data_IF_511635098243
#
_entry.id   IF_511635098243
#
_cell.length_a   1.000
_cell.length_b   1.000
_cell.length_c   1.000
_cell.angle_alpha   90.00
_cell.angle_beta   90.00
_cell.angle_gamma   90.00
#
_symmetry.space_group_name_H-M   'P 1'
#
loop_
_entity.id
_entity.type
_entity.pdbx_description
1 polymer ?
#
# COMPACT_ATOMS: atom_id res chain seq x y z
N UNK A 1 -62.82 -24.75 6.60
CA UNK A 1 -61.88 -24.27 5.39
C UNK A 1 -61.21 -22.82 5.74
N UNK A 2 -59.76 -23.58 4.77
CA UNK A 2 -58.72 -22.87 4.90
C UNK A 2 -58.40 -21.15 4.99
N UNK A 3 -57.59 -20.94 5.27
CA UNK A 3 -57.05 -19.54 5.20
C UNK A 3 -55.67 -18.96 5.99
N UNK A 4 -54.57 -19.43 5.90
CA UNK A 4 -53.26 -19.12 6.49
C UNK A 4 -52.92 -18.07 6.06
N UNK A 5 -52.56 -17.11 7.53
CA UNK A 5 -51.99 -15.64 6.94
C UNK A 5 -50.39 -15.73 7.55
N UNK A 6 -49.60 -15.74 6.03
CA UNK A 6 -48.42 -16.12 6.14
C UNK A 6 -47.80 -15.03 6.74
N UNK A 7 -46.87 -15.17 7.57
CA UNK A 7 -45.61 -14.22 8.49
C UNK A 7 -45.16 -13.46 7.10
N UNK A 8 -44.87 -12.13 7.76
CA UNK A 8 -43.81 -10.98 6.95
C UNK A 8 -42.33 -11.64 7.53
N UNK A 9 -41.35 -11.43 6.31
CA UNK A 9 -40.20 -12.08 6.68
C UNK A 9 -39.41 -10.41 7.49
N UNK A 10 -39.21 -10.59 8.41
CA UNK A 10 -38.66 -9.77 9.35
C UNK A 10 -37.08 -9.14 8.36
N UNK A 11 -37.06 -7.96 9.07
CA UNK A 11 -35.86 -7.46 8.23
C UNK A 11 -34.93 -8.18 8.71
N UNK A 12 -33.86 -9.02 7.96
CA UNK A 12 -32.50 -9.15 8.75
C UNK A 12 -31.62 -8.33 8.54
N UNK A 13 -30.83 -8.22 9.84
CA UNK A 13 -29.82 -7.10 10.32
C UNK A 13 -28.98 -6.21 9.18
N UNK A 14 -28.72 -5.28 8.77
CA UNK A 14 -27.82 -4.57 8.41
C UNK A 14 -26.45 -5.32 8.87
N UNK A 15 -25.48 -5.49 7.97
CA UNK A 15 -24.13 -5.62 8.70
C UNK A 15 -23.95 -4.04 8.18
N UNK A 16 -22.88 -3.71 8.71
CA UNK A 16 -22.04 -2.33 8.76
C UNK A 16 -20.99 -2.55 7.54
N UNK A 17 -21.62 -1.62 6.47
CA UNK A 17 -20.72 -1.49 4.85
C UNK A 17 -19.41 -0.65 5.77
N UNK A 18 -19.33 -0.24 6.87
CA UNK A 18 -17.97 0.60 7.32
C UNK A 18 -16.61 -0.11 7.16
N UNK A 19 -16.17 -1.04 7.18
CA UNK A 19 -14.78 -1.74 7.52
C UNK A 19 -14.58 -2.75 6.40
N UNK A 20 -15.21 -3.53 5.37
CA UNK A 20 -14.86 -3.93 4.07
C UNK A 20 -13.90 -3.81 3.00
N UNK A 21 -14.24 -2.43 2.52
CA UNK A 21 -13.16 -2.10 1.80
C UNK A 21 -11.53 -2.23 1.99
N UNK A 22 -11.20 -1.87 3.70
CA UNK A 22 -9.78 -2.23 3.99
C UNK A 22 -9.81 -3.52 3.88
N UNK A 23 -10.39 -4.64 4.13
CA UNK A 23 -10.16 -5.95 4.24
C UNK A 23 -9.71 -6.60 2.50
N UNK A 24 -10.60 -6.06 2.23
CA UNK A 24 -10.45 -6.69 0.34
C UNK A 24 -8.94 -6.25 -0.26
N UNK A 25 -8.67 -5.04 -0.03
CA UNK A 25 -7.06 -4.82 -0.71
C UNK A 25 -6.13 -5.58 -0.37
N UNK A 26 -6.13 -5.45 1.07
CA UNK A 26 -4.66 -5.63 1.71
C UNK A 26 -4.80 -7.72 1.92
N UNK A 27 -6.48 -7.76 2.39
CA UNK A 27 -6.30 -9.93 2.31
C UNK A 27 -5.78 -10.32 0.80
N UNK A 28 -5.54 -10.11 0.04
CA UNK A 28 -5.82 -10.56 -1.57
C UNK A 28 -4.10 -10.54 -1.67
N UNK A 29 -3.18 -10.05 -1.27
CA UNK A 29 -1.72 -9.87 -0.93
C UNK A 29 -1.55 -11.39 -0.15
N UNK A 30 -2.08 -11.79 0.66
CA UNK A 30 -1.71 -12.82 1.82
C UNK A 30 -2.02 -14.22 1.29
N UNK A 31 -3.32 -14.54 0.13
CA UNK A 31 -3.49 -15.70 -0.01
C UNK A 31 -3.57 -16.10 -1.92
N UNK A 32 -2.52 -17.07 -1.69
CA UNK A 32 -2.14 -17.48 -2.88
C UNK A 32 -1.97 -19.22 -2.73
N UNK A 33 -2.77 -19.60 -2.41
CA UNK A 33 -2.63 -21.42 -2.78
C UNK A 33 -3.92 -22.28 -3.16
N UNK A 34 -4.01 -22.65 -4.67
CA UNK A 34 -4.66 -23.55 -4.88
C UNK A 34 -6.20 -23.55 -5.16
N UNK A 35 -6.10 -23.40 -6.28
CA UNK A 35 -6.74 -24.27 -7.96
C UNK A 35 -6.92 -24.30 -8.68
N UNK A 36 -6.36 -24.58 -9.81
CA UNK A 36 -5.70 -24.58 -11.26
C UNK A 36 -6.88 -24.44 -12.49
N UNK A 37 -6.27 -23.84 -13.59
CA UNK A 37 -6.65 -24.18 -14.61
C UNK A 37 -6.08 -23.96 -15.58
N UNK A 38 -5.05 -25.22 -16.28
CA UNK A 38 -4.11 -25.00 -17.19
C UNK A 38 -4.83 -24.44 -18.45
N UNK A 39 -4.05 -23.78 -19.89
CA UNK A 39 -3.87 -24.10 -20.65
C UNK A 39 -2.56 -23.49 -21.27
N UNK A 40 -1.68 -24.58 -21.97
CA UNK A 40 -0.80 -24.63 -22.43
C UNK A 40 0.03 -23.61 -23.77
N UNK A 41 0.55 -23.33 -23.52
CA UNK A 41 1.45 -22.78 -25.07
C UNK A 41 3.39 -22.93 -24.98
N UNK A 42 3.96 -23.38 -24.88
CA UNK A 42 5.18 -23.68 -25.22
C UNK A 42 6.05 -22.19 -25.42
N UNK A 43 7.51 -22.18 -24.30
CA UNK A 43 8.90 -21.33 -24.92
C UNK A 43 9.39 -23.36 -25.73
N UNK A 44 10.38 -22.10 -26.14
CA UNK A 44 11.43 -22.37 -25.93
C UNK A 44 13.29 -21.35 -26.38
N UNK A 45 13.89 -21.17 -25.11
CA UNK A 45 15.44 -20.93 -25.62
C UNK A 45 15.90 -19.61 -25.73
N UNK A 46 16.81 -19.34 -25.34
CA UNK A 46 18.14 -19.36 -24.81
C UNK A 46 18.43 -18.65 -23.64
N UNK A 47 19.36 -19.45 -22.77
CA UNK A 47 20.39 -18.93 -21.84
C UNK A 47 21.36 -18.38 -22.27
N UNK A 48 21.88 -17.15 -22.19
CA UNK A 48 23.47 -17.09 -22.36
C UNK A 48 23.60 -16.72 -20.71
N UNK A 49 24.43 -17.57 -20.16
CA UNK A 49 25.80 -17.63 -19.14
C UNK A 49 26.85 -16.71 -19.58
N UNK A 50 27.16 -15.76 -18.91
CA UNK A 50 28.97 -15.72 -19.33
C UNK A 50 29.30 -14.87 -17.95
N UNK A 51 30.27 -15.87 -17.83
CA UNK A 51 31.56 -15.93 -16.36
C UNK A 51 32.57 -14.77 -16.78
N UNK A 52 33.17 -13.99 -16.23
CA UNK A 52 34.01 -12.95 -15.87
C UNK A 52 35.50 -13.38 -16.34
N UNK A 53 36.44 -12.28 -16.73
CA UNK A 53 37.71 -12.83 -16.16
C UNK A 53 38.39 -11.79 -15.62
N UNK A 54 38.82 -11.96 -14.44
CA UNK A 54 39.98 -11.35 -13.59
C UNK A 54 39.18 -11.02 -12.40
N UNK A 55 39.65 -11.63 -11.23
CA UNK A 55 41.22 -11.89 -11.01
C UNK A 55 41.68 -11.48 -9.33
N UNK A 56 41.23 -11.56 -8.13
CA UNK A 56 42.06 -11.21 -7.27
C UNK A 56 41.73 -10.52 -5.88
N UNK A 57 41.19 -11.69 -5.30
CA UNK A 57 41.21 -11.38 -3.84
C UNK A 57 42.49 -10.30 -2.78
N UNK A 58 42.34 -9.49 -2.59
CA UNK A 58 43.35 -9.41 -1.24
C UNK A 58 42.80 -9.66 0.13
N UNK A 59 43.90 -10.32 0.89
CA UNK A 59 43.59 -10.56 2.29
C UNK A 59 43.58 -9.26 3.04
N UNK A 60 42.44 -8.94 3.98
CA UNK A 60 42.54 -7.77 5.24
C UNK A 60 44.00 -8.64 6.16
N UNK A 61 44.93 -7.75 6.38
CA UNK A 61 45.59 -7.93 7.83
C UNK A 61 45.10 -8.02 8.87
N UNK A 62 45.47 -8.51 9.75
CA UNK A 62 45.48 -9.05 11.53
C UNK A 62 45.15 -7.76 12.02
N UNK A 63 44.02 -7.60 12.90
CA UNK A 63 43.38 -6.67 13.92
C UNK A 63 44.87 -5.65 15.04
N UNK A 64 45.04 -4.58 15.12
CA UNK A 64 46.07 -4.09 16.03
C UNK A 64 44.99 -3.48 17.11
N UNK A 65 45.05 -4.24 18.55
CA UNK A 65 44.86 -3.50 19.89
C UNK A 65 45.50 -2.34 19.83
N UNK A 66 44.33 -1.42 20.82
CA UNK A 66 45.17 -0.32 21.66
C UNK A 66 44.33 0.42 22.24
N UNK A 67 43.91 1.06 23.28
CA UNK A 67 43.94 2.47 23.66
C UNK A 67 42.26 2.53 24.52
N UNK A 68 42.25 2.26 25.63
CA UNK A 68 41.55 2.60 26.55
C UNK A 68 41.66 4.42 26.48
N UNK A 69 40.37 5.13 26.95
CA UNK A 69 40.82 6.68 26.84
C UNK A 69 39.60 6.83 27.85
N UNK A 70 39.16 7.45 28.84
CA UNK A 70 38.62 7.53 29.79
C UNK A 70 37.86 9.22 29.78
N UNK A 71 37.29 9.85 29.49
CA UNK A 71 36.04 10.53 30.16
C UNK A 71 35.38 10.90 29.56
N UNK A 72 34.17 11.19 30.53
CA UNK A 72 33.76 12.89 30.40
C UNK A 72 32.32 12.63 31.65
N UNK A 73 32.79 13.16 32.67
CA UNK A 73 31.60 13.76 33.81
C UNK A 73 30.29 14.44 33.51
N UNK A 74 29.47 14.67 34.45
CA UNK A 74 28.34 15.60 34.96
C UNK A 74 27.33 15.86 33.65
N UNK A 75 25.80 15.68 34.35
CA UNK A 75 25.18 16.61 34.60
C UNK A 75 24.10 16.62 34.02
N UNK A 76 22.86 15.98 34.63
CA UNK A 76 21.35 16.36 34.83
C UNK A 76 20.59 17.26 33.83
N UNK A 77 19.37 16.54 33.54
CA UNK A 77 18.30 17.72 33.10
C UNK A 77 16.96 16.92 32.43
N UNK A 78 15.90 16.88 33.11
CA UNK A 78 14.92 16.25 33.15
C UNK A 78 13.91 17.86 32.23
N UNK A 79 13.60 17.00 30.77
CA UNK A 79 12.64 18.09 30.30
C UNK A 79 11.57 16.77 29.63
N UNK A 80 10.71 16.95 30.02
CA UNK A 80 9.52 16.03 29.23
C UNK A 80 9.08 16.33 27.78
N UNK A 81 9.61 16.05 26.73
CA UNK A 81 8.73 16.35 25.72
C UNK A 81 7.65 14.86 25.19
N UNK A 82 6.29 15.40 25.10
CA UNK A 82 5.40 14.55 24.57
C UNK A 82 6.30 13.53 23.62
N UNK A 83 6.43 12.30 23.61
CA UNK A 83 6.28 11.53 22.26
C UNK A 83 5.96 11.71 21.12
N UNK A 84 6.31 12.51 20.31
CA UNK A 84 6.35 12.08 19.21
C UNK A 84 7.12 11.13 18.38
N UNK A 85 7.13 10.06 18.07
CA UNK A 85 7.57 9.17 16.94
C UNK A 85 7.84 9.80 16.16
N UNK A 86 9.75 9.65 15.94
CA UNK A 86 10.42 10.27 14.46
C UNK A 86 9.84 10.03 12.96
N UNK A 87 9.12 10.92 12.80
CA UNK A 87 8.19 10.97 11.69
C UNK A 87 9.54 10.29 10.44
N UNK A 88 9.76 9.55 9.94
CA UNK A 88 10.45 8.96 8.76
C UNK A 88 10.32 9.62 7.14
N UNK A 89 9.36 10.50 7.27
CA UNK A 89 8.65 11.47 6.17
C UNK A 89 9.44 13.12 6.45
N UNK A 90 9.93 12.98 5.77
CA UNK A 90 10.64 14.99 5.26
C UNK A 90 9.66 15.55 5.91
N UNK A 91 9.95 16.33 7.43
CA UNK A 91 9.43 17.41 7.59
C UNK A 91 8.49 18.37 6.76
N UNK A 92 9.18 19.05 5.75
CA UNK A 92 8.45 19.70 4.99
C UNK A 92 7.45 19.20 4.17
N UNK A 93 7.24 17.80 4.19
CA UNK A 93 6.45 16.84 3.18
C UNK A 93 5.14 17.06 4.01
N UNK A 94 5.65 16.37 5.34
CA UNK A 94 4.94 16.55 6.87
C UNK A 94 3.71 17.07 6.78
N UNK A 95 4.50 18.63 6.59
CA UNK A 95 3.83 19.80 7.37
C UNK A 95 2.51 20.03 5.99
N UNK A 96 2.52 19.47 5.10
CA UNK A 96 1.22 19.91 3.98
C UNK A 96 0.37 18.83 4.43
N UNK A 97 0.66 17.75 4.70
CA UNK A 97 -0.25 16.86 4.93
C UNK A 97 -1.73 16.66 5.74
N UNK A 98 -2.42 17.20 5.85
CA UNK A 98 -3.70 16.83 6.48
C UNK A 98 -4.21 15.75 6.55
N UNK A 99 -3.51 15.27 7.91
CA UNK A 99 -4.38 13.51 8.47
C UNK A 99 -5.68 13.27 9.34
N UNK A 100 -6.02 12.69 9.53
CA UNK A 100 -7.39 12.46 9.56
C UNK A 100 -7.17 11.76 11.12
N UNK A 101 -8.20 11.78 11.75
CA UNK A 101 -8.28 11.73 13.48
C UNK A 101 -7.38 9.95 13.99
N UNK A 102 -7.51 9.44 12.74
CA UNK A 102 -6.31 8.35 12.86
C UNK A 102 -4.81 8.57 12.37
N UNK A 103 -5.11 9.74 11.96
CA UNK A 103 -2.78 10.02 11.12
C UNK A 103 -3.21 9.48 9.84
N UNK A 104 -4.40 9.38 9.19
CA UNK A 104 -3.76 8.81 7.58
C UNK A 104 -4.51 9.89 6.86
N UNK A 105 -4.08 9.53 5.31
CA UNK A 105 -4.40 10.74 4.40
C UNK A 105 -4.76 9.50 3.46
N UNK A 106 -6.17 9.72 2.52
CA UNK A 106 -6.91 8.77 1.40
C UNK A 106 -5.66 9.25 0.62
N UNK A 107 -5.56 7.80 -0.30
CA UNK A 107 -4.73 7.82 -1.39
C UNK A 107 -5.36 7.19 -2.80
N UNK A 108 -5.80 7.75 -3.65
CA UNK A 108 -6.09 7.35 -5.24
C UNK A 108 -5.19 7.13 -5.61
N UNK A 109 -5.29 6.15 -6.64
CA UNK A 109 -4.79 5.38 -7.21
C UNK A 109 -4.73 5.25 -8.94
N UNK A 110 -4.31 6.06 -9.50
CA UNK A 110 -4.20 6.18 -10.94
C UNK A 110 -3.73 5.20 -11.50
N UNK A 111 -4.28 4.47 -12.95
CA UNK A 111 -3.16 4.67 -14.06
C UNK A 111 -2.74 5.98 -14.95
N UNK A 112 -1.36 5.78 -14.61
CA UNK A 112 -0.21 6.91 -15.46
C UNK A 112 -0.93 7.62 -16.43
N UNK A 113 -0.73 6.49 -17.43
CA UNK A 113 -1.16 6.74 -19.00
C UNK A 113 -2.82 7.02 -19.20
N UNK A 114 -3.38 6.08 -18.58
CA UNK A 114 -4.95 6.42 -19.49
C UNK A 114 -5.85 6.92 -18.02
N UNK A 115 -5.30 7.29 -16.95
CA UNK A 115 -6.28 8.37 -16.01
C UNK A 115 -6.97 7.28 -15.31
N UNK A 116 -7.38 5.83 -15.58
CA UNK A 116 -8.38 5.17 -15.02
C UNK A 116 -7.67 4.93 -13.41
N UNK A 117 -8.78 5.28 -12.48
CA UNK A 117 -8.72 5.35 -11.16
C UNK A 117 -8.85 3.10 -11.01
N UNK A 118 -7.90 2.98 -10.33
CA UNK A 118 -7.27 1.62 -10.02
C UNK A 118 -8.16 1.06 -8.82
N UNK A 119 -7.59 2.13 -7.69
CA UNK A 119 -7.98 1.26 -6.39
C UNK A 119 -8.10 2.94 -5.19
N UNK A 120 -8.43 2.57 -4.28
CA UNK A 120 -8.41 3.67 -3.09
C UNK A 120 -6.78 2.85 -2.09
N UNK A 121 -6.85 3.20 -1.23
CA UNK A 121 -6.10 2.93 0.13
C UNK A 121 -5.46 3.90 1.29
N UNK A 122 -5.23 3.48 2.25
CA UNK A 122 -5.08 4.92 3.65
C UNK A 122 -3.54 4.96 3.23
N UNK A 123 -2.50 5.85 4.29
CA UNK A 123 -1.27 6.18 4.23
C UNK A 123 -1.02 7.04 5.18
N UNK A 124 -0.26 6.73 6.40
CA UNK A 124 0.40 7.37 7.13
C UNK A 124 1.21 8.18 7.00
N UNK A 125 2.32 8.66 7.67
CA UNK A 125 4.00 9.10 7.34
C UNK A 125 4.88 8.10 6.54
N UNK A 126 4.65 7.23 7.53
CA UNK A 126 5.51 6.29 7.22
C UNK A 126 5.35 5.04 5.75
N UNK A 127 3.89 4.86 5.92
CA UNK A 127 3.31 4.42 4.49
C UNK A 127 3.57 5.58 3.20
N UNK A 128 3.40 6.61 3.44
CA UNK A 128 4.39 7.32 2.33
C UNK A 128 5.27 7.37 1.90
N UNK A 129 6.65 7.77 3.13
CA UNK A 129 7.74 7.99 3.03
C UNK A 129 8.27 7.01 2.33
N UNK A 130 8.17 5.36 2.74
CA UNK A 130 8.25 4.10 2.05
C UNK A 130 8.11 4.56 1.00
N UNK A 131 6.73 4.55 0.29
CA UNK A 131 6.40 4.66 -1.33
C UNK A 131 7.19 6.01 -2.27
N UNK A 132 7.28 6.65 -1.05
CA UNK A 132 8.65 7.84 -1.85
C UNK A 132 9.76 7.59 -1.75
N UNK A 133 10.28 6.38 -1.23
CA UNK A 133 11.42 6.07 -1.06
C UNK A 133 12.22 5.04 -2.32
N UNK A 134 11.04 3.84 -1.72
CA UNK A 134 11.00 2.66 -2.85
C UNK A 134 10.46 2.97 -4.39
N UNK A 135 9.77 3.75 -4.66
CA UNK A 135 8.80 3.83 -5.82
C UNK A 135 7.63 2.70 -5.73
N UNK A 136 7.10 2.16 -4.79
CA UNK A 136 6.32 0.77 -4.60
C UNK A 136 5.22 1.73 -3.69
N UNK A 137 3.96 1.25 -4.18
CA UNK A 137 2.68 1.58 -2.99
C UNK A 137 2.46 1.09 -1.95
N UNK A 138 3.19 1.66 -0.91
CA UNK A 138 2.80 0.88 0.65
C UNK A 138 1.48 1.36 1.47
N UNK A 139 0.98 0.80 1.81
CA UNK A 139 -0.68 1.78 2.35
C UNK A 139 -0.02 1.23 3.91
N UNK A 140 -0.92 1.38 4.94
CA UNK A 140 -1.37 1.27 6.24
C UNK A 140 -3.18 0.52 6.77
N UNK A 141 -2.96 -0.60 6.89
CA UNK A 141 -4.55 -1.17 6.91
C UNK A 141 -4.84 -0.65 8.29
N UNK A 142 -6.05 -0.20 8.31
CA UNK A 142 -7.00 0.10 9.12
C UNK A 142 -7.65 -1.33 10.22
N UNK A 143 -7.95 -2.00 9.65
CA UNK A 143 -8.26 -3.34 10.06
C UNK A 143 -7.31 -4.21 10.61
N UNK A 144 -6.35 -4.78 10.20
CA UNK A 144 -4.97 -5.36 10.13
C UNK A 144 -4.02 -4.66 11.43
N UNK A 145 -4.03 -3.38 11.31
CA UNK A 145 -2.91 -2.55 12.04
C UNK A 145 -1.94 -2.71 11.41
N UNK A 146 -1.61 -2.82 10.19
CA UNK A 146 -0.19 -3.18 9.78
C UNK A 146 0.30 -2.47 8.24
N UNK A 147 1.39 -2.27 8.18
CA UNK A 147 1.88 -1.73 6.49
C UNK A 147 2.01 -3.11 5.37
N UNK A 148 1.25 -2.98 4.23
CA UNK A 148 1.46 -4.02 3.16
C UNK A 148 1.95 -3.14 1.66
N UNK A 149 2.75 -3.62 1.42
CA UNK A 149 3.03 -3.28 -0.04
C UNK A 149 2.35 -3.97 -1.08
N UNK A 150 1.66 -3.08 -2.19
CA UNK A 150 0.57 -4.03 -3.10
C UNK A 150 1.48 -4.74 -3.95
N UNK A 151 0.89 -5.93 -4.51
CA UNK A 151 1.42 -7.15 -5.09
C UNK A 151 2.83 -7.23 -4.31
N UNK A 152 3.27 -7.82 -3.15
CA UNK A 152 4.11 -7.91 -2.71
C UNK A 152 4.32 -9.62 -2.74
N UNK A 153 3.38 -10.06 -2.26
CA UNK A 153 2.82 -11.36 -2.42
C UNK A 153 2.37 -11.80 -4.32
N UNK A 154 1.24 -11.43 -4.54
CA UNK A 154 0.47 -11.85 -5.82
C UNK A 154 0.82 -11.25 -6.84
N UNK A 155 2.14 -10.69 -6.98
CA UNK A 155 3.33 -9.79 -8.09
C UNK A 155 2.19 -9.16 -8.98
N UNK A 156 1.28 -8.47 -8.60
CA UNK A 156 0.44 -7.35 -8.88
C UNK A 156 1.13 -6.12 -8.54
N UNK A 157 2.17 -5.74 -9.46
CA UNK A 157 3.04 -4.93 -8.72
C UNK A 157 2.04 -3.37 -9.07
N UNK A 158 2.35 -2.29 -8.30
CA UNK A 158 2.31 -0.92 -8.40
C UNK A 158 3.44 -0.19 -8.23
N UNK A 159 4.05 0.71 -9.68
CA UNK A 159 4.92 1.55 -9.55
C UNK A 159 4.73 2.48 -9.83
N UNK A 160 5.21 3.49 -9.04
CA UNK A 160 4.70 4.79 -8.84
C UNK A 160 6.01 5.91 -10.08
N UNK A 161 4.85 6.60 -10.71
CA UNK A 161 5.19 7.67 -11.38
C UNK A 161 5.51 8.71 -11.09
N UNK A 162 4.45 9.63 -10.25
CA UNK A 162 3.83 10.70 -10.24
C UNK A 162 3.03 10.59 -8.75
N UNK A 163 3.18 11.60 -7.35
CA UNK A 163 2.84 11.53 -6.16
C UNK A 163 1.93 13.10 -6.47
N UNK A 164 0.62 13.29 -6.37
CA UNK A 164 0.25 14.71 -6.08
C UNK A 164 -0.30 14.87 -4.76
N UNK A 165 -0.62 15.86 -4.30
CA UNK A 165 -1.62 16.46 -3.37
C UNK A 165 -2.48 17.35 -3.59
N UNK A 166 -3.89 17.07 -2.92
CA UNK A 166 -4.79 17.65 -3.55
C UNK A 166 -4.58 19.51 -2.71
N UNK A 167 -5.43 20.24 -3.07
CA UNK A 167 -5.89 21.67 -2.02
C UNK A 167 -5.41 21.79 -1.15
N UNK A 168 -6.73 21.03 -0.47
CA UNK A 168 -6.46 21.07 1.15
C UNK A 168 -5.41 19.88 2.45
N UNK A 169 -4.94 19.26 1.35
CA UNK A 169 -3.76 18.26 1.96
C UNK A 169 -4.53 16.82 2.41
N UNK A 170 -5.65 17.05 2.51
CA UNK A 170 -6.07 15.43 2.91
C UNK A 170 -5.71 13.88 1.89
N UNK A 171 -5.78 14.45 0.78
CA UNK A 171 -5.79 13.43 -0.14
C UNK A 171 -4.68 13.25 -1.27
N UNK A 172 -4.24 12.30 -1.14
CA UNK A 172 -3.24 12.20 -2.08
C UNK A 172 -3.60 11.55 -3.61
N UNK A 173 -2.83 11.78 -5.33
CA UNK A 173 -3.43 11.06 -6.12
C UNK A 173 -1.65 10.81 -6.76
N UNK A 174 -1.96 9.30 -6.61
CA UNK A 174 -0.68 8.20 -6.78
C UNK A 174 -0.60 7.75 -8.37
N UNK A 175 -0.08 8.11 -9.16
CA UNK A 175 0.13 8.08 -10.44
C UNK A 175 0.83 6.30 -10.52
N UNK A 176 0.42 5.66 -10.83
CA UNK A 176 1.23 4.37 -11.29
C UNK A 176 1.13 3.66 -12.37
N UNK A 177 2.43 2.89 -12.67
CA UNK A 177 2.46 1.40 -13.76
C UNK A 177 2.15 0.69 -13.04
N UNK A 178 0.97 -0.37 -13.54
CA UNK A 178 0.26 -1.01 -12.62
C UNK A 178 0.64 -2.73 -13.76
N UNK A 179 1.45 -3.23 -12.71
CA UNK A 179 1.61 -5.14 -13.60
C UNK A 179 0.82 -5.53 -12.67
N UNK A 180 -0.20 -6.79 -13.37
CA UNK A 180 -1.39 -7.52 -13.55
C UNK A 180 -2.50 -6.68 -13.44
N UNK A 181 -3.72 -7.60 -12.66
CA UNK A 181 -4.74 -6.76 -12.09
C UNK A 181 -4.83 -5.83 -11.11
N UNK A 182 -5.16 -4.61 -10.64
CA UNK A 182 -5.19 -4.25 -9.52
C UNK A 182 -5.66 -4.41 -8.46
N UNK A 183 -7.00 -5.59 -8.81
CA UNK A 183 -7.87 -5.76 -7.91
C UNK A 183 -7.94 -7.11 -7.64
N UNK A 184 -8.09 -7.98 -6.36
CA UNK A 184 -8.13 -9.22 -6.03
C UNK A 184 -9.06 -10.19 -6.94
N UNK A 185 -10.26 -9.71 -7.61
CA UNK A 185 -11.19 -10.38 -8.43
C UNK A 185 -10.64 -10.63 -9.70
N UNK A 186 -9.43 -10.44 -9.84
CA UNK A 186 -8.85 -10.27 -11.11
C UNK A 186 -9.24 -9.24 -12.36
N UNK A 187 -9.86 -8.07 -11.55
CA UNK A 187 -10.21 -7.08 -12.75
C UNK A 187 -8.82 -5.84 -12.79
N UNK A 188 -9.08 -5.18 -13.82
CA UNK A 188 -7.85 -3.98 -14.09
C UNK A 188 -7.84 -2.56 -13.09
N UNK A 189 -9.58 -2.35 -12.35
CA UNK A 189 -10.13 -1.63 -11.14
C UNK A 189 -10.65 -2.15 -10.31
N UNK A 190 -10.66 -1.88 -8.95
CA UNK A 190 -11.73 -2.09 -7.91
C UNK A 190 -13.21 -1.43 -8.36
N UNK A 191 -13.21 -0.68 -9.16
CA UNK A 191 -14.51 -0.10 -9.73
C UNK A 191 -15.11 -0.25 -10.70
N UNK A 192 -15.08 -1.59 -11.29
CA UNK A 192 -15.30 -2.48 -12.73
C UNK A 192 -16.69 -3.24 -12.36
N UNK A 193 -16.90 -3.82 -11.45
CA UNK A 193 -18.34 -4.57 -11.86
C UNK A 193 -19.46 -4.17 -10.71
N UNK A 194 -19.18 -2.75 -10.21
CA UNK A 194 -20.42 -2.53 -9.21
C UNK A 194 -20.72 -0.92 -9.69
N UNK A 195 -21.85 -0.67 -10.28
CA UNK A 195 -22.70 0.43 -10.92
C UNK A 195 -23.83 1.09 -9.82
N UNK A 196 -23.77 2.49 -9.24
CA UNK A 196 -24.77 2.79 -8.53
C UNK A 196 -26.01 3.42 -9.12
N UNK A 197 -26.86 3.46 -9.34
CA UNK A 197 -28.15 3.84 -9.72
C UNK A 197 -28.00 5.54 -9.37
N UNK A 198 -27.68 6.46 -10.34
CA UNK A 198 -27.46 7.74 -10.15
C UNK A 198 -28.40 8.80 -10.99
N UNK A 199 -29.22 9.67 -10.99
CA UNK A 199 -29.77 10.62 -12.01
C UNK A 199 -28.58 11.20 -12.25
N UNK A 200 -28.69 11.08 -13.76
CA UNK A 200 -27.63 11.99 -14.87
C UNK A 200 -27.84 13.40 -14.37
N UNK A 201 -27.04 14.08 -14.27
CA UNK A 201 -27.11 15.73 -14.43
C UNK A 201 -27.00 16.06 -15.96
N UNK A 202 -27.57 17.03 -15.78
CA UNK A 202 -27.54 17.89 -17.35
C UNK A 202 -26.64 18.92 -17.32
N UNK A 203 -25.22 19.16 -17.65
CA UNK A 203 -25.09 20.37 -18.08
C UNK A 203 -25.10 21.73 -18.48
N UNK A 204 -25.13 22.36 -18.01
CA UNK A 204 -26.25 24.08 -18.40
C UNK A 204 -24.94 24.42 -19.16
#
# INVERSE_FOLDING_TARGET
MRGQVVGRPSCAQGRSIRADLDEQVAECDAFVLGKGHRRDARAPVAAVLNRLPGGGWIPAGPAGENGRVTSIGSSSGGSSSGSSSPSTLDPEIADLLKRDGAGLVTAVIQQHDSGEVLMVGWMDDEALSRTLATGRTTFWSRSRKEYWVKGETSGNRQWVREVRLDCDGDTLLIKVDQEGPACHTGTRSCFDDRVLPATAGVAR
#
